data_IF_320792305130
#
_entry.id   IF_320792305130
#
_cell.length_a   1.000
_cell.length_b   1.000
_cell.length_c   1.000
_cell.angle_alpha   90.00
_cell.angle_beta   90.00
_cell.angle_gamma   90.00
#
_symmetry.space_group_name_H-M   'P 1'
#
loop_
_entity.id
_entity.type
_entity.pdbx_description
1 polymer ?
#
# COMPACT_ATOMS: atom_id res chain seq x y z
N UNK A 1 7.19 8.29 -57.00
CA UNK A 1 7.06 8.05 -55.79
C UNK A 1 5.11 7.90 -56.44
N UNK A 2 4.59 6.93 -56.67
CA UNK A 2 3.22 6.77 -56.71
C UNK A 2 2.22 7.28 -55.85
N UNK A 3 1.04 7.80 -56.57
CA UNK A 3 -0.18 8.32 -55.51
C UNK A 3 -0.14 7.46 -54.40
N UNK A 4 -0.41 6.04 -54.60
CA UNK A 4 -1.12 4.83 -53.96
C UNK A 4 -0.04 4.75 -52.70
N UNK A 5 0.97 4.83 -52.93
CA UNK A 5 2.55 4.46 -52.14
C UNK A 5 2.47 5.99 -50.65
N UNK A 6 2.45 7.04 -51.94
CA UNK A 6 1.88 8.08 -50.61
C UNK A 6 0.82 7.88 -49.60
N UNK A 7 0.00 7.41 -50.57
CA UNK A 7 -1.41 7.12 -49.48
C UNK A 7 -0.96 6.53 -48.28
N UNK A 8 -0.70 5.00 -48.63
CA UNK A 8 -0.46 3.74 -47.93
C UNK A 8 0.84 4.52 -46.18
N UNK A 9 1.90 5.32 -46.92
CA UNK A 9 2.40 6.32 -46.06
C UNK A 9 1.98 7.26 -45.14
N UNK A 10 0.68 7.83 -45.26
CA UNK A 10 0.57 8.86 -44.27
C UNK A 10 -0.29 7.56 -43.66
N UNK A 11 -1.43 6.59 -44.31
CA UNK A 11 -2.46 6.01 -43.49
C UNK A 11 -1.45 5.16 -42.47
N UNK A 12 -0.21 4.89 -42.54
CA UNK A 12 0.56 3.48 -41.76
C UNK A 12 1.16 4.59 -40.71
N UNK A 13 1.55 6.09 -41.25
CA UNK A 13 2.04 6.81 -40.35
C UNK A 13 1.28 7.49 -38.99
N UNK A 14 0.21 7.77 -40.31
CA UNK A 14 -1.43 8.03 -38.77
C UNK A 14 -1.46 7.07 -37.75
N UNK A 15 -1.51 5.83 -38.47
CA UNK A 15 -1.81 4.45 -37.26
C UNK A 15 -0.81 4.58 -35.90
N UNK A 16 0.20 4.59 -36.72
CA UNK A 16 1.42 4.57 -35.68
C UNK A 16 1.57 5.71 -34.99
N UNK A 17 1.42 7.17 -35.30
CA UNK A 17 1.07 8.17 -34.08
C UNK A 17 0.34 8.28 -33.17
N UNK A 18 -1.57 7.50 -34.22
CA UNK A 18 -2.45 7.08 -32.97
C UNK A 18 -1.96 6.17 -32.11
N UNK A 19 -1.70 5.16 -32.08
CA UNK A 19 -1.19 4.42 -31.04
C UNK A 19 0.12 4.80 -30.00
N UNK A 20 1.31 5.74 -30.60
CA UNK A 20 1.96 6.06 -29.65
C UNK A 20 1.37 7.02 -28.62
N UNK A 21 0.46 8.14 -29.35
CA UNK A 21 -0.38 9.43 -28.45
C UNK A 21 -1.20 8.12 -27.72
N UNK A 22 -2.09 7.00 -28.20
CA UNK A 22 -2.96 6.26 -26.92
C UNK A 22 -2.16 5.49 -26.18
N UNK A 23 -0.55 5.20 -26.44
CA UNK A 23 0.07 4.61 -24.95
C UNK A 23 0.66 5.45 -24.10
N UNK A 24 0.64 6.44 -24.74
CA UNK A 24 1.26 8.33 -23.89
C UNK A 24 0.35 8.34 -23.14
N UNK A 25 -1.19 8.44 -23.66
CA UNK A 25 -2.25 8.87 -22.66
C UNK A 25 -2.37 7.79 -21.58
N UNK A 26 -2.76 6.37 -21.93
CA UNK A 26 -2.81 5.41 -20.77
C UNK A 26 -1.20 5.40 -19.71
N UNK A 27 -0.51 5.61 -20.04
CA UNK A 27 0.98 6.06 -19.00
C UNK A 27 0.30 7.21 -18.30
N UNK A 28 -0.11 8.43 -18.72
CA UNK A 28 -0.55 9.78 -17.94
C UNK A 28 -2.11 9.20 -17.41
N UNK A 29 -2.74 8.31 -17.42
CA UNK A 29 -3.44 8.44 -16.92
C UNK A 29 -3.31 7.75 -15.61
N UNK A 30 -2.34 6.52 -15.53
CA UNK A 30 -1.91 5.34 -14.68
C UNK A 30 -0.94 6.63 -13.84
N UNK A 31 -0.45 7.68 -14.10
CA UNK A 31 0.46 8.08 -13.70
C UNK A 31 -0.82 8.93 -12.93
N UNK A 32 -1.15 9.65 -13.12
CA UNK A 32 -2.85 10.54 -12.09
C UNK A 32 -3.22 9.77 -11.36
N UNK A 33 -3.32 8.38 -11.31
CA UNK A 33 -4.19 7.29 -10.43
C UNK A 33 -3.03 7.07 -9.29
N UNK A 34 -2.26 6.98 -9.91
CA UNK A 34 -1.10 6.76 -8.66
C UNK A 34 -0.66 8.15 -7.58
N UNK A 35 -0.85 9.00 -8.52
CA UNK A 35 -0.41 10.19 -7.59
C UNK A 35 -2.14 10.62 -6.78
N UNK A 36 -3.09 10.51 -7.35
CA UNK A 36 -4.53 10.28 -6.24
C UNK A 36 -3.94 9.07 -5.26
N UNK A 37 -3.85 8.18 -5.58
CA UNK A 37 -3.95 7.16 -4.32
C UNK A 37 -2.97 7.42 -3.31
N UNK A 38 -1.64 8.33 -3.51
CA UNK A 38 -0.69 8.68 -2.50
C UNK A 38 -1.27 9.13 -1.88
N UNK A 39 -2.16 10.35 -2.64
CA UNK A 39 -2.78 11.21 -1.47
C UNK A 39 -3.48 10.77 -0.49
N UNK A 40 -4.84 9.93 -1.10
CA UNK A 40 -5.18 9.10 -0.26
C UNK A 40 -5.15 8.36 1.06
N UNK A 41 -3.85 8.00 1.11
CA UNK A 41 -3.11 6.94 1.86
C UNK A 41 -2.83 8.24 2.81
N UNK A 42 -1.90 9.18 2.40
CA UNK A 42 -1.92 10.60 3.08
C UNK A 42 -2.85 11.10 3.82
N UNK A 43 -3.88 10.88 3.57
CA UNK A 43 -5.15 11.49 4.41
C UNK A 43 -5.42 10.75 5.05
N UNK A 44 -5.52 9.19 5.07
CA UNK A 44 -5.96 8.41 6.12
C UNK A 44 -5.39 8.21 7.09
N UNK A 45 -3.22 8.42 7.26
CA UNK A 45 -2.56 8.40 8.19
C UNK A 45 -2.50 9.76 8.85
N UNK A 46 -2.98 10.36 8.25
CA UNK A 46 -3.45 12.06 8.73
C UNK A 46 -4.78 12.44 9.92
N UNK A 47 -5.31 11.07 9.84
CA UNK A 47 -6.52 10.84 10.24
C UNK A 47 -6.28 10.83 12.05
N UNK A 48 -7.18 11.61 12.78
CA UNK A 48 -6.25 11.52 14.01
C UNK A 48 -7.02 9.99 14.56
N UNK A 49 -7.82 9.60 13.79
CA UNK A 49 -8.51 8.17 14.41
C UNK A 49 -7.59 7.24 14.57
N UNK A 50 -7.32 6.95 12.95
CA UNK A 50 -6.07 5.86 12.51
C UNK A 50 -4.86 5.98 13.39
N UNK A 51 -4.45 6.89 13.62
CA UNK A 51 -2.93 7.55 14.33
C UNK A 51 -3.00 7.27 15.68
N UNK A 52 -4.37 7.49 16.80
CA UNK A 52 -4.51 6.93 17.37
C UNK A 52 -4.39 5.64 17.81
N UNK A 53 -5.05 5.02 16.49
CA UNK A 53 -5.28 3.61 16.70
C UNK A 53 -4.26 2.35 16.87
N UNK A 54 -3.47 3.43 15.82
CA UNK A 54 -1.79 2.88 15.38
C UNK A 54 -1.02 3.08 16.62
N UNK A 55 -1.04 4.17 17.06
CA UNK A 55 -0.42 4.57 18.35
C UNK A 55 -0.28 3.46 19.83
N UNK A 56 -2.23 3.29 20.05
CA UNK A 56 -2.24 2.69 21.01
C UNK A 56 -2.34 0.83 21.29
N UNK A 57 -2.58 0.18 19.76
CA UNK A 57 -2.22 -0.81 19.26
C UNK A 57 -0.58 -1.25 19.41
N UNK A 58 0.36 -0.12 19.28
CA UNK A 58 1.75 -0.19 19.23
C UNK A 58 2.37 -0.02 20.67
N UNK A 59 1.62 0.52 21.85
CA UNK A 59 1.89 0.32 23.32
C UNK A 59 1.51 -1.52 23.45
N UNK A 60 0.95 -2.18 22.81
CA UNK A 60 0.66 -3.92 23.27
C UNK A 60 1.89 -5.18 23.29
N UNK A 61 1.55 -5.27 23.98
CA UNK A 61 3.34 -6.72 23.71
C UNK A 61 2.86 -7.52 22.51
N UNK A 62 3.91 -7.92 21.87
CA UNK A 62 4.26 -8.87 20.81
C UNK A 62 3.09 -9.70 20.87
N UNK A 63 1.98 -10.34 20.06
CA UNK A 63 1.66 -11.19 20.01
C UNK A 63 0.50 -11.62 21.23
N UNK A 64 -0.36 -10.23 21.11
CA UNK A 64 -0.98 -9.87 22.12
C UNK A 64 -2.30 -10.96 22.33
N UNK A 65 -2.84 -11.48 23.37
CA UNK A 65 -4.21 -12.49 23.77
C UNK A 65 -5.05 -12.19 23.31
N UNK A 66 -5.72 -12.64 22.39
CA UNK A 66 -7.16 -12.26 21.95
C UNK A 66 -8.08 -11.28 22.83
N UNK A 67 -8.39 -12.34 24.02
CA UNK A 67 -8.90 -11.70 25.15
C UNK A 67 -8.92 -10.50 25.77
N UNK A 68 -7.56 -10.27 25.74
CA UNK A 68 -7.24 -8.77 25.91
C UNK A 68 -7.90 -7.74 25.25
N UNK A 69 -7.69 -7.88 23.75
CA UNK A 69 -8.30 -7.29 22.43
C UNK A 69 -10.10 -7.27 22.98
N UNK A 70 -10.37 -8.47 22.84
CA UNK A 70 -11.79 -8.29 22.93
C UNK A 70 -12.39 -7.66 24.32
N UNK A 71 -11.32 -7.85 25.33
CA UNK A 71 -11.79 -7.38 27.18
C UNK A 71 -11.99 -5.73 27.10
N UNK A 72 -11.32 -5.53 26.32
CA UNK A 72 -11.40 -3.62 26.01
C UNK A 72 -11.91 -3.16 25.09
N UNK A 73 -12.77 -2.56 24.84
CA UNK A 73 -13.74 -1.83 23.68
C UNK A 73 -12.72 -1.07 22.77
N UNK A 74 -11.94 0.08 23.70
CA UNK A 74 -11.18 0.62 23.16
C UNK A 74 -10.03 0.40 22.20
N UNK A 75 -9.65 -0.62 22.54
CA UNK A 75 -8.69 -1.38 22.00
C UNK A 75 -9.23 -2.81 20.68
N UNK A 76 -10.58 -2.69 20.98
CA UNK A 76 -11.14 -3.64 19.87
C UNK A 76 -10.98 -2.68 18.83
N UNK A 77 -12.03 -1.48 19.32
CA UNK A 77 -12.09 -0.21 17.93
C UNK A 77 -10.47 -0.04 17.51
N UNK A 78 -9.19 0.39 18.48
CA UNK A 78 -8.48 0.34 17.88
C UNK A 78 -7.68 -0.74 16.75
N UNK A 79 -8.41 -1.53 17.24
CA UNK A 79 -7.32 -2.72 16.56
C UNK A 79 -8.48 -3.15 14.90
N UNK A 80 -9.53 -2.94 15.21
CA UNK A 80 -10.49 -2.80 14.03
C UNK A 80 -10.22 -1.76 12.70
N UNK A 81 -9.93 -0.40 13.54
CA UNK A 81 -9.38 0.59 12.43
C UNK A 81 -7.92 0.40 11.89
N UNK A 82 -7.44 -0.62 12.78
CA UNK A 82 -6.21 -0.85 11.98
C UNK A 82 -5.79 -1.53 10.89
N UNK A 83 -6.43 -2.85 11.00
CA UNK A 83 -7.29 -3.89 10.39
C UNK A 83 -7.92 -3.42 9.33
N UNK A 84 -8.57 -2.32 9.20
CA UNK A 84 -9.56 -2.00 8.14
C UNK A 84 -8.41 -0.87 7.09
N UNK A 85 -7.74 -0.15 7.96
CA UNK A 85 -6.35 0.65 7.00
C UNK A 85 -5.43 -0.36 6.40
N UNK A 86 -5.33 -1.30 7.10
CA UNK A 86 -4.12 -2.20 6.31
C UNK A 86 -4.58 -2.79 5.05
N UNK A 87 -5.88 -3.19 5.59
CA UNK A 87 -6.63 -4.25 4.43
C UNK A 87 -6.52 -3.45 3.07
N UNK A 88 -7.12 -2.03 3.60
CA UNK A 88 -7.26 -0.98 2.15
C UNK A 88 -5.75 -1.03 1.35
N UNK A 89 -4.68 -0.30 2.30
CA UNK A 89 -3.11 -0.38 1.49
C UNK A 89 -2.67 -1.81 1.23
N UNK A 90 -2.69 -3.17 1.43
CA UNK A 90 -2.36 -4.32 1.21
C UNK A 90 -3.30 -4.65 -0.67
N UNK A 91 -4.71 -4.47 -0.42
CA UNK A 91 -5.32 -4.23 -1.68
C UNK A 91 -5.23 -3.37 -2.59
N UNK A 92 -4.82 -2.20 -2.35
CA UNK A 92 -4.31 -1.02 -3.35
C UNK A 92 -2.77 -1.38 -4.16
N UNK A 93 -2.05 -2.02 -2.96
CA UNK A 93 -0.77 -2.44 -3.44
C UNK A 93 -0.95 -3.48 -4.55
N UNK A 94 -1.70 -4.91 -4.32
CA UNK A 94 -2.02 -5.74 -5.14
C UNK A 94 -2.70 -5.24 -6.21
N UNK A 95 -3.39 -4.82 -6.13
CA UNK A 95 -3.79 -3.62 -7.49
C UNK A 95 -3.18 -2.93 -8.47
N UNK A 96 -1.63 -2.86 -7.88
CA UNK A 96 -0.69 -1.84 -8.22
C UNK A 96 -1.13 -0.68 -8.47
N UNK A 97 -2.33 0.18 -7.88
CA UNK A 97 -2.49 1.33 -7.25
C UNK A 97 -1.48 2.19 -7.04
N UNK A 98 -0.94 1.66 -5.79
CA UNK A 98 0.54 2.05 -5.09
C UNK A 98 1.06 1.16 -5.27
N UNK A 99 2.42 1.96 -5.11
CA UNK A 99 3.74 1.34 -5.14
C UNK A 99 4.38 0.70 -3.62
N UNK A 100 4.74 -0.72 -3.50
CA UNK A 100 4.77 -0.93 -2.16
C UNK A 100 6.01 -0.03 -1.45
N UNK A 101 7.16 -0.34 -2.44
CA UNK A 101 8.35 0.26 -1.56
C UNK A 101 8.01 2.21 -1.34
N UNK A 102 6.85 2.59 -1.76
CA UNK A 102 6.58 4.05 -1.45
C UNK A 102 5.68 3.66 0.01
N UNK A 103 4.59 2.66 -0.09
CA UNK A 103 4.19 2.62 1.48
C UNK A 103 4.81 2.25 2.43
N UNK A 104 5.87 1.32 1.98
CA UNK A 104 6.56 0.70 3.23
C UNK A 104 7.73 2.30 3.65
N UNK A 105 8.20 3.46 2.80
CA UNK A 105 8.38 4.60 3.27
C UNK A 105 7.78 4.93 4.38
N UNK A 106 6.21 5.57 4.24
CA UNK A 106 5.46 5.82 4.39
C UNK A 106 4.85 5.42 5.61
N UNK A 107 4.87 4.09 5.82
CA UNK A 107 3.58 3.56 7.02
C UNK A 107 4.13 1.95 7.09
N UNK A 108 5.34 1.96 6.61
CA UNK A 108 5.86 0.43 6.84
C UNK A 108 5.99 0.17 8.29
N UNK A 109 6.72 0.95 8.69
CA UNK A 109 6.82 0.62 10.27
C UNK A 109 5.89 0.44 11.30
N UNK A 110 4.87 1.27 10.67
CA UNK A 110 3.14 1.01 11.47
C UNK A 110 2.24 -0.38 11.32
N UNK A 111 2.86 -0.61 9.47
CA UNK A 111 2.18 -2.22 9.40
C UNK A 111 2.99 -3.30 9.86
N UNK A 112 4.29 -3.28 10.05
CA UNK A 112 4.83 -4.19 10.67
C UNK A 112 4.85 -4.35 12.11
N UNK A 113 4.95 -3.00 12.79
CA UNK A 113 4.56 -2.74 14.22
C UNK A 113 3.02 -3.43 14.83
N UNK A 114 2.14 -2.82 13.97
CA UNK A 114 1.00 -3.73 14.60
C UNK A 114 0.44 -5.01 13.92
N UNK A 115 1.08 -5.33 12.95
CA UNK A 115 0.76 -6.93 12.49
C UNK A 115 2.06 -7.94 13.81
N UNK A 116 3.03 -7.40 14.01
CA UNK A 116 3.38 -8.35 15.01
C UNK A 116 2.77 -8.42 16.53
N UNK A 117 1.78 -7.30 17.12
CA UNK A 117 0.84 -7.15 17.96
C UNK A 117 -0.07 -8.15 17.71
N UNK A 118 -0.84 -7.77 17.17
CA UNK A 118 -2.25 -8.17 16.52
C UNK A 118 -2.32 -9.34 15.56
N UNK A 119 -1.58 -10.44 14.66
CA UNK A 119 -1.57 -11.40 14.21
C UNK A 119 -2.30 -12.39 14.91
N UNK A 120 -2.12 -13.00 15.88
CA UNK A 120 -3.18 -13.96 16.96
C UNK A 120 -4.32 -13.42 17.34
N UNK A 121 -4.88 -12.18 16.78
CA UNK A 121 -5.98 -11.57 17.05
C UNK A 121 -6.54 -11.80 15.50
N UNK A 122 -6.20 -11.47 14.15
CA UNK A 122 -6.87 -11.68 13.24
C UNK A 122 -6.57 -13.00 13.26
N UNK A 123 -5.61 -14.34 13.38
CA UNK A 123 -6.11 -15.45 13.47
C UNK A 123 -7.19 -16.23 14.11
N UNK A 124 -7.82 -15.24 15.84
CA UNK A 124 -8.80 -16.07 16.27
C UNK A 124 -10.04 -15.53 15.40
N UNK A 125 -10.51 -14.56 15.15
CA UNK A 125 -10.71 -13.79 14.33
C UNK A 125 -11.46 -14.11 13.19
N UNK A 126 -10.51 -14.80 12.13
CA UNK A 126 -10.70 -15.68 11.20
C UNK A 126 -11.56 -17.13 11.76
N UNK A 127 -10.58 -17.83 12.45
CA UNK A 127 -11.66 -19.03 13.44
C UNK A 127 -13.00 -18.86 13.97
N UNK A 128 -13.55 -17.59 14.16
CA UNK A 128 -14.54 -17.30 15.26
C UNK A 128 -15.57 -16.52 13.86
N UNK A 129 -14.95 -15.79 13.11
CA UNK A 129 -16.04 -15.69 11.65
C UNK A 129 -16.33 -16.69 10.91
N UNK A 130 -15.27 -17.37 10.89
CA UNK A 130 -14.76 -18.76 9.81
C UNK A 130 -14.98 -18.07 8.44
N UNK A 131 -14.14 -17.30 8.42
CA UNK A 131 -14.24 -16.43 7.22
C UNK A 131 -12.16 -16.67 6.70
N UNK A 132 -11.50 -16.87 6.33
CA UNK A 132 -10.06 -16.65 6.14
C UNK A 132 -9.50 -15.29 5.35
N UNK A 133 -10.53 -14.73 5.32
CA UNK A 133 -10.23 -13.68 4.33
C UNK A 133 -10.43 -12.36 5.27
N UNK A 134 -10.32 -12.47 6.96
CA UNK A 134 -9.95 -11.18 7.72
C UNK A 134 -8.55 -11.43 7.57
N UNK A 135 -8.05 -10.25 7.47
CA UNK A 135 -6.99 -9.58 7.55
C UNK A 135 -5.94 -10.14 6.25
N UNK A 136 -6.26 -10.65 5.24
CA UNK A 136 -5.54 -11.47 4.21
C UNK A 136 -4.91 -10.11 3.56
N UNK A 137 -4.98 -9.31 3.02
CA UNK A 137 -4.32 -8.23 2.62
C UNK A 137 -3.46 -7.60 3.28
N UNK A 138 -3.92 -7.61 4.58
CA UNK A 138 -2.88 -6.83 5.95
C UNK A 138 -2.05 -8.09 6.01
N UNK A 139 -1.61 -9.38 6.38
CA UNK A 139 -0.69 -10.39 5.90
C UNK A 139 -0.31 -10.50 5.24
N UNK A 140 -0.58 -10.56 3.61
CA UNK A 140 -0.01 -10.40 2.41
C UNK A 140 0.81 -9.01 2.50
N UNK A 141 0.12 -7.97 2.64
CA UNK A 141 0.93 -7.07 2.41
C UNK A 141 2.30 -6.57 3.71
N UNK A 142 2.28 -7.03 4.86
CA UNK A 142 3.56 -7.91 5.98
C UNK A 142 4.25 -8.43 5.37
N UNK A 143 3.56 -9.72 4.69
CA UNK A 143 4.72 -10.81 3.74
C UNK A 143 5.82 -9.71 2.41
N UNK A 144 4.69 -8.78 2.29
CA UNK A 144 5.73 -8.38 0.77
C UNK A 144 6.65 -7.24 1.47
N UNK A 145 6.68 -6.72 2.05
CA UNK A 145 7.59 -5.66 2.84
C UNK A 145 8.47 -6.10 4.19
N UNK A 146 8.37 -8.17 4.08
CA UNK A 146 9.27 -8.44 4.79
C UNK A 146 10.13 -9.00 3.76
N UNK A 147 9.58 -10.10 2.33
CA UNK A 147 10.72 -10.34 1.45
C UNK A 147 11.37 -9.39 0.75
N UNK A 148 10.84 -7.97 0.38
CA UNK A 148 11.71 -6.98 0.00
C UNK A 148 12.32 -5.88 0.42
N UNK A 149 12.47 -5.49 1.86
CA UNK A 149 12.81 -4.28 2.49
C UNK A 149 13.49 -3.63 1.99
N UNK A 150 13.20 -2.28 1.84
CA UNK A 150 13.39 -0.83 1.50
C UNK A 150 14.62 -0.83 1.88
N UNK A 151 16.44 -1.05 1.19
CA UNK A 151 17.15 -0.73 1.37
C UNK A 151 18.10 0.80 2.68
N UNK A 152 17.12 1.27 2.42
CA UNK A 152 16.83 3.02 2.51
C UNK A 152 16.61 2.67 4.16
N UNK A 153 15.36 1.84 4.39
CA UNK A 153 15.45 1.64 5.72
C UNK A 153 16.11 0.88 6.95
N UNK A 154 17.22 0.12 6.58
CA UNK A 154 18.30 -0.55 7.03
C UNK A 154 18.88 0.60 8.16
N UNK A 155 18.91 1.77 6.85
CA UNK A 155 20.42 2.45 7.78
C UNK A 155 19.49 3.91 7.85
N UNK A 156 18.38 4.32 7.89
CA UNK A 156 17.94 5.42 8.21
C UNK A 156 18.21 6.46 6.79
N UNK A 157 16.82 6.52 6.62
CA UNK A 157 16.96 8.04 5.12
C UNK A 157 18.03 8.94 5.58
N UNK A 158 18.37 9.24 6.57
CA UNK A 158 19.30 10.47 6.91
C UNK A 158 20.79 10.01 6.72
N UNK A 159 20.63 8.40 6.93
CA UNK A 159 22.16 8.02 6.10
C UNK A 159 22.06 7.60 5.09
N UNK A 160 21.30 6.81 4.25
CA UNK A 160 21.30 6.10 3.27
C UNK A 160 21.41 6.66 1.92
N UNK A 161 20.81 8.14 2.43
CA UNK A 161 20.50 9.41 1.20
C UNK A 161 21.04 10.32 1.43
N UNK A 162 22.51 10.65 2.20
CA UNK A 162 23.14 11.46 2.38
C UNK A 162 24.08 11.79 1.39
N UNK A 163 24.11 13.27 0.75
CA UNK A 163 24.63 13.27 -0.74
C UNK A 163 24.02 13.62 -1.74
N UNK A 164 22.66 12.82 -1.59
CA UNK A 164 21.65 12.62 -2.84
C UNK A 164 21.41 13.70 -2.84
N UNK A 165 21.55 14.43 -4.48
CA UNK A 165 20.51 15.28 -4.62
C UNK A 165 19.50 14.80 -5.19
N UNK A 166 18.18 15.44 -5.35
CA UNK A 166 16.93 14.83 -5.63
C UNK A 166 16.89 14.70 -6.98
N UNK A 167 16.65 13.77 -7.91
CA UNK A 167 16.40 13.75 -9.19
C UNK A 167 15.71 15.41 -9.73
#
# INVERSE_FOLDING_TARGET
MDLATAANLITTSAIVLGVVFGLAELRHAMRDRRDHAAVDIVRTVQTQEVRRAVERVLMLPDDVDPAVIRGDIDLLEAALAVDSACEMWGSMVYEGVVDHRMLDRMVGGWIRGTWTRLRRWVQAERVEKRSPNVGEWWEWLYEQLEADPDPGKARGAHVAYRGKKRP
#
